data_IF_533691112283
#
_entry.id   IF_533691112283
#
_cell.length_a   1.000
_cell.length_b   1.000
_cell.length_c   1.000
_cell.angle_alpha   90.00
_cell.angle_beta   90.00
_cell.angle_gamma   90.00
#
_symmetry.space_group_name_H-M   'P 1'
#
loop_
_entity.id
_entity.type
_entity.pdbx_description
1 polymer ?
#
# COMPACT_ATOMS: atom_id res chain seq x y z
N UNK A 1 -23.97 29.71 -37.28
CA UNK A 1 -23.68 30.31 -37.98
C UNK A 1 -23.77 31.85 -37.53
N UNK A 2 -22.06 32.35 -37.27
CA UNK A 2 -20.76 32.54 -38.34
C UNK A 2 -19.51 31.39 -37.88
N UNK A 3 -18.93 30.84 -38.53
CA UNK A 3 -17.76 30.80 -39.04
C UNK A 3 -16.41 32.20 -39.03
N UNK A 4 -15.27 31.71 -38.55
CA UNK A 4 -14.01 32.30 -38.75
C UNK A 4 -13.40 31.15 -38.39
N UNK A 5 -12.62 30.34 -39.24
CA UNK A 5 -11.41 30.52 -39.90
C UNK A 5 -9.82 31.23 -39.01
N UNK A 6 -9.36 29.79 -38.85
CA UNK A 6 -7.77 29.87 -39.46
C UNK A 6 -6.98 30.94 -39.22
N UNK A 7 -5.57 30.11 -37.99
CA UNK A 7 -4.63 30.57 -38.53
C UNK A 7 -3.37 29.66 -38.00
N UNK A 8 -2.49 29.78 -39.13
CA UNK A 8 -1.58 28.49 -39.43
C UNK A 8 -0.59 28.30 -38.25
N UNK A 9 0.25 27.36 -37.85
CA UNK A 9 1.62 27.47 -37.17
C UNK A 9 2.37 28.30 -37.84
N UNK A 10 3.45 28.38 -37.19
CA UNK A 10 4.85 28.28 -38.31
C UNK A 10 5.65 27.49 -37.39
N UNK A 11 6.54 26.29 -37.91
CA UNK A 11 7.65 25.66 -38.00
C UNK A 11 8.54 26.08 -38.07
N UNK A 12 9.68 26.04 -37.04
CA UNK A 12 11.06 27.09 -37.00
C UNK A 12 11.83 24.86 -36.09
N UNK A 13 11.99 24.52 -36.94
CA UNK A 13 13.26 23.42 -36.98
C UNK A 13 14.36 23.99 -36.25
N UNK A 14 15.16 23.69 -35.03
CA UNK A 14 16.15 23.86 -34.89
C UNK A 14 16.78 22.52 -34.28
N UNK A 15 17.35 21.86 -35.28
CA UNK A 15 18.40 20.65 -34.96
C UNK A 15 19.51 21.38 -34.39
N UNK A 16 19.74 20.78 -33.01
CA UNK A 16 20.63 20.94 -32.43
C UNK A 16 21.42 19.41 -31.99
N UNK A 17 22.64 19.68 -33.54
CA UNK A 17 23.80 18.90 -33.16
C UNK A 17 24.46 18.89 -32.03
N UNK A 18 24.54 17.84 -31.64
CA UNK A 18 25.69 17.36 -30.37
C UNK A 18 27.10 17.11 -30.70
N UNK A 19 28.18 17.92 -30.78
CA UNK A 19 29.47 17.24 -31.33
C UNK A 19 30.14 16.00 -30.70
N UNK A 20 30.14 14.89 -32.05
CA UNK A 20 31.25 13.81 -31.34
C UNK A 20 32.82 14.16 -31.01
N UNK A 21 32.77 13.85 -30.26
CA UNK A 21 34.71 13.83 -29.79
C UNK A 21 35.33 12.52 -29.71
N UNK A 22 35.70 12.42 -30.44
CA UNK A 22 36.92 11.57 -30.69
C UNK A 22 37.65 11.21 -29.40
N UNK A 23 38.01 10.47 -29.19
CA UNK A 23 38.88 9.87 -28.54
C UNK A 23 39.81 8.28 -28.42
N UNK A 24 40.34 8.77 -29.28
CA UNK A 24 41.74 8.04 -30.01
C UNK A 24 42.44 7.92 -28.69
N UNK A 25 43.03 6.64 -28.18
CA UNK A 25 43.95 6.61 -27.11
C UNK A 25 44.55 5.27 -27.65
N UNK A 26 45.76 5.69 -28.39
CA UNK A 26 47.01 5.20 -28.86
C UNK A 26 47.71 4.51 -27.63
N UNK A 27 47.44 2.99 -28.08
CA UNK A 27 48.02 1.90 -28.20
C UNK A 27 49.70 2.71 -28.55
N UNK A 28 51.10 2.01 -27.71
CA UNK A 28 52.04 1.51 -28.33
C UNK A 28 53.19 0.84 -28.63
N UNK A 29 53.00 0.00 -30.43
CA UNK A 29 54.03 -1.12 -30.64
C UNK A 29 55.17 -0.77 -30.33
N UNK A 30 56.13 -0.98 -29.91
CA UNK A 30 57.13 -1.71 -30.71
C UNK A 30 58.21 -2.17 -29.64
N UNK A 31 58.81 -3.30 -30.27
CA UNK A 31 59.88 -3.93 -30.35
C UNK A 31 61.21 -3.48 -31.31
N UNK A 32 62.27 -3.72 -31.01
CA UNK A 32 63.16 -3.76 -31.86
C UNK A 32 64.25 -4.90 -31.49
N UNK A 33 64.22 -6.14 -32.14
CA UNK A 33 64.89 -6.43 -32.77
C UNK A 33 66.77 -6.28 -32.70
N UNK A 34 67.80 -6.92 -32.19
CA UNK A 34 69.33 -6.92 -32.99
C UNK A 34 70.19 -6.94 -31.51
N UNK A 35 70.96 -7.60 -32.10
CA UNK A 35 71.37 -8.14 -33.04
C UNK A 35 72.46 -9.55 -32.85
N UNK A 36 72.66 -9.97 -33.50
CA UNK A 36 73.68 -10.90 -33.41
C UNK A 36 75.57 -10.78 -33.38
N UNK A 37 76.24 -10.89 -32.63
CA UNK A 37 77.71 -11.44 -33.16
C UNK A 37 78.38 -12.44 -32.14
N UNK A 38 78.96 -13.30 -33.51
CA UNK A 38 79.29 -14.72 -33.45
C UNK A 38 80.71 -14.44 -32.94
N UNK A 39 81.70 -15.43 -32.97
CA UNK A 39 82.94 -15.72 -33.44
C UNK A 39 84.26 -16.40 -32.49
N UNK A 40 84.28 -17.61 -32.13
CA UNK A 40 85.32 -18.10 -32.17
C UNK A 40 86.44 -17.73 -32.19
N UNK A 41 87.09 -18.81 -31.80
CA UNK A 41 87.75 -20.03 -30.82
C UNK A 41 89.26 -19.34 -30.58
N UNK A 42 90.00 -20.57 -29.45
CA UNK A 42 91.06 -20.90 -29.39
C UNK A 42 91.27 -22.19 -28.32
N UNK A 43 91.38 -23.64 -28.61
CA UNK A 43 92.18 -24.72 -28.63
C UNK A 43 92.97 -24.12 -27.41
N UNK A 44 92.67 -25.90 -27.18
CA UNK A 44 93.72 -26.87 -26.38
C UNK A 44 94.92 -26.42 -25.56
N UNK A 45 94.74 -27.61 -24.34
CA UNK A 45 95.82 -28.25 -24.02
C UNK A 45 95.15 -29.75 -23.50
N UNK A 46 95.37 -30.88 -23.87
CA UNK A 46 95.39 -32.20 -22.93
C UNK A 46 95.89 -32.33 -21.91
N UNK A 47 95.41 -33.17 -20.89
CA UNK A 47 96.07 -33.82 -19.87
C UNK A 47 94.91 -34.92 -19.36
N UNK A 48 95.76 -35.84 -19.59
CA UNK A 48 95.03 -37.52 -19.30
C UNK A 48 94.97 -37.85 -17.68
N UNK A 49 94.52 -38.75 -17.32
CA UNK A 49 93.52 -38.70 -16.47
C UNK A 49 93.95 -39.43 -15.20
N UNK A 50 93.81 -38.89 -14.02
CA UNK A 50 93.89 -39.77 -12.23
C UNK A 50 92.45 -40.50 -12.14
N UNK A 51 92.45 -41.94 -11.74
CA UNK A 51 91.18 -42.19 -11.60
C UNK A 51 90.71 -42.07 -10.25
N UNK A 52 89.75 -42.02 -10.11
CA UNK A 52 88.97 -41.52 -8.75
C UNK A 52 87.60 -42.14 -8.01
N UNK A 53 88.22 -43.14 -7.51
CA UNK A 53 87.72 -43.58 -7.06
C UNK A 53 86.34 -42.69 -6.00
N UNK A 54 85.21 -43.67 -6.72
CA UNK A 54 83.93 -43.46 -6.13
C UNK A 54 83.74 -44.51 -4.94
N UNK A 55 83.41 -43.72 -3.66
CA UNK A 55 82.63 -44.37 -2.73
C UNK A 55 81.45 -44.54 -3.14
N UNK A 56 80.14 -45.30 -2.50
CA UNK A 56 78.88 -45.16 -3.02
C UNK A 56 78.64 -44.15 -1.97
N UNK A 57 77.61 -43.30 -1.42
CA UNK A 57 77.08 -42.23 -0.93
C UNK A 57 75.85 -42.98 -0.29
N UNK A 58 75.55 -43.25 0.59
CA UNK A 58 74.27 -44.61 1.25
C UNK A 58 73.66 -43.50 2.03
N UNK A 59 72.87 -42.50 1.17
CA UNK A 59 72.43 -41.67 2.00
C UNK A 59 70.80 -41.40 1.06
N UNK A 60 70.34 -42.31 0.26
CA UNK A 60 69.44 -41.57 -0.26
C UNK A 60 68.04 -42.53 -0.15
N UNK A 61 68.15 -43.74 1.09
CA UNK A 61 67.00 -44.35 1.63
C UNK A 61 66.48 -43.39 2.63
N UNK A 62 66.91 -42.22 3.46
CA UNK A 62 66.52 -41.88 4.60
C UNK A 62 65.41 -40.97 4.05
N UNK A 63 66.15 -39.87 2.88
CA UNK A 63 65.42 -38.78 2.14
C UNK A 63 64.51 -39.31 1.37
N UNK A 64 63.74 -40.29 1.02
CA UNK A 64 63.17 -41.02 0.34
C UNK A 64 61.86 -41.31 1.41
N UNK A 65 62.49 -41.50 3.07
CA UNK A 65 61.60 -41.69 3.73
C UNK A 65 60.96 -40.47 4.16
N UNK A 66 61.46 -39.24 4.26
CA UNK A 66 61.34 -38.06 5.11
C UNK A 66 60.26 -37.67 3.89
N UNK A 67 60.39 -37.63 2.74
CA UNK A 67 59.76 -36.72 1.38
C UNK A 67 58.55 -37.38 1.82
N UNK A 68 58.24 -38.97 1.74
CA UNK A 68 57.13 -39.92 2.16
C UNK A 68 56.42 -39.48 3.26
N UNK A 69 57.13 -39.34 4.28
CA UNK A 69 56.31 -38.86 5.59
C UNK A 69 55.73 -37.31 5.46
N UNK A 70 56.45 -36.53 4.93
CA UNK A 70 56.16 -35.02 4.62
C UNK A 70 54.83 -35.24 3.36
N UNK A 71 54.68 -36.13 2.66
CA UNK A 71 53.49 -35.90 1.42
C UNK A 71 52.18 -36.48 2.57
N UNK A 72 52.09 -38.02 3.71
CA UNK A 72 51.82 -38.58 4.00
C UNK A 72 51.16 -37.29 4.80
N UNK A 73 51.83 -36.59 5.65
CA UNK A 73 51.30 -35.37 6.45
C UNK A 73 50.39 -34.30 5.69
N UNK A 74 50.69 -33.77 4.48
CA UNK A 74 50.10 -32.92 3.72
C UNK A 74 48.91 -33.67 3.78
N UNK A 75 48.63 -34.86 3.30
CA UNK A 75 48.08 -36.00 2.89
C UNK A 75 46.67 -36.03 3.96
N UNK A 76 47.58 -35.60 5.20
CA UNK A 76 46.43 -35.88 6.43
C UNK A 76 45.84 -35.00 7.11
N UNK A 77 46.75 -33.69 6.97
CA UNK A 77 46.10 -32.34 7.23
C UNK A 77 45.30 -31.80 6.11
N UNK A 78 45.64 -32.08 4.65
CA UNK A 78 44.98 -31.54 3.21
C UNK A 78 43.32 -32.33 3.54
N UNK A 79 43.50 -33.42 3.66
CA UNK A 79 42.51 -34.30 3.60
C UNK A 79 41.60 -33.70 5.29
N UNK A 80 42.15 -33.59 6.28
CA UNK A 80 41.51 -33.37 7.73
C UNK A 80 40.57 -31.65 7.64
N UNK A 81 41.74 -31.20 6.95
CA UNK A 81 40.98 -29.86 6.85
C UNK A 81 40.11 -29.78 6.02
N UNK A 82 40.21 -30.71 4.73
CA UNK A 82 39.12 -30.75 3.73
C UNK A 82 37.42 -31.05 4.52
N UNK A 83 38.08 -32.47 5.31
CA UNK A 83 37.11 -32.86 6.00
C UNK A 83 36.32 -31.79 6.84
N UNK A 84 37.14 -31.10 7.58
CA UNK A 84 36.72 -30.14 8.74
C UNK A 84 35.81 -29.45 8.55
N UNK A 85 36.29 -28.68 6.95
CA UNK A 85 35.97 -27.64 6.09
C UNK A 85 34.41 -28.40 5.72
N UNK A 86 34.20 -29.48 5.41
CA UNK A 86 33.15 -29.81 4.74
C UNK A 86 31.65 -30.77 5.62
N UNK A 87 32.21 -30.76 7.04
CA UNK A 87 31.64 -31.14 8.43
C UNK A 87 30.85 -29.84 8.89
N UNK A 88 31.52 -28.40 8.75
CA UNK A 88 30.76 -27.42 9.78
C UNK A 88 29.71 -27.02 8.83
N UNK A 89 29.73 -26.98 7.34
CA UNK A 89 28.36 -26.96 6.27
C UNK A 89 27.19 -27.30 6.25
N UNK A 90 27.34 -28.46 6.75
CA UNK A 90 25.51 -29.26 6.59
C UNK A 90 24.53 -29.09 8.10
N UNK A 91 23.93 -28.56 7.83
CA UNK A 91 22.62 -28.32 8.54
C UNK A 91 21.84 -29.97 8.74
N UNK A 92 21.75 -29.68 9.87
CA UNK A 92 21.24 -31.40 9.97
C UNK A 92 19.92 -31.97 8.78
N UNK A 93 20.00 -33.08 8.62
CA UNK A 93 19.31 -33.53 7.55
C UNK A 93 17.42 -32.82 8.10
N UNK A 94 16.93 -32.89 7.29
CA UNK A 94 15.49 -32.30 7.65
C UNK A 94 15.22 -30.40 7.76
N UNK A 95 16.33 -29.97 7.98
CA UNK A 95 16.30 -28.55 8.18
C UNK A 95 16.27 -28.08 6.88
N UNK A 96 15.84 -26.97 5.92
CA UNK A 96 15.51 -26.05 4.90
C UNK A 96 16.00 -25.02 5.76
N UNK A 97 16.87 -24.09 4.96
CA UNK A 97 17.64 -22.80 5.07
C UNK A 97 17.41 -21.77 3.89
N UNK A 98 16.72 -20.75 3.88
CA UNK A 98 16.93 -19.32 2.77
C UNK A 98 17.15 -18.26 3.89
N UNK A 99 17.90 -17.26 2.30
CA UNK A 99 18.20 -16.07 3.40
C UNK A 99 16.46 -14.99 2.56
N UNK A 100 15.77 -14.32 3.36
CA UNK A 100 14.77 -12.86 3.08
C UNK A 100 15.06 -12.13 3.54
N UNK A 101 14.08 -11.12 3.24
CA UNK A 101 13.84 -10.09 4.35
C UNK A 101 12.67 -9.63 5.19
N UNK A 102 12.75 -9.04 6.48
CA UNK A 102 11.37 -9.01 7.53
C UNK A 102 11.22 -8.08 6.48
N UNK A 103 9.83 -8.59 6.22
CA UNK A 103 8.44 -7.61 5.83
C UNK A 103 7.48 -7.12 6.36
N UNK A 104 7.13 -5.48 6.53
CA UNK A 104 5.44 -5.45 6.83
C UNK A 104 4.78 -4.89 5.46
N UNK A 105 3.13 -5.07 6.30
CA UNK A 105 1.84 -4.87 5.49
C UNK A 105 2.02 -3.41 4.97
N UNK A 106 2.53 -2.40 3.88
CA UNK A 106 2.08 -1.34 3.74
C UNK A 106 0.80 -0.92 3.94
N UNK A 107 0.33 0.27 3.97
CA UNK A 107 -0.87 0.71 4.30
C UNK A 107 -0.77 2.38 3.99
N UNK A 108 -1.28 2.75 2.94
CA UNK A 108 -1.53 4.04 2.53
C UNK A 108 -2.77 5.02 3.42
N UNK A 109 -2.24 5.91 4.15
CA UNK A 109 -3.27 7.30 4.31
C UNK A 109 -3.63 7.79 3.20
N UNK A 110 -4.70 7.44 2.78
CA UNK A 110 -4.97 8.78 1.05
C UNK A 110 -6.12 8.95 1.95
N UNK A 111 -6.38 10.84 0.91
CA UNK A 111 -7.33 11.27 1.05
C UNK A 111 -8.56 11.05 0.38
N UNK A 112 -9.80 11.06 1.31
CA UNK A 112 -11.38 10.95 0.04
C UNK A 112 -11.68 11.85 -0.97
N UNK A 113 -11.60 13.07 -0.12
CA UNK A 113 -12.13 14.24 -1.31
C UNK A 113 -10.91 15.13 -1.71
N UNK A 114 -10.97 15.55 -2.78
CA UNK A 114 -9.78 16.62 -3.01
C UNK A 114 -9.70 17.94 -1.99
N UNK A 115 -8.52 18.03 -1.53
CA UNK A 115 -8.68 19.57 -0.71
C UNK A 115 -6.94 19.85 -0.81
N UNK A 116 -6.75 20.90 0.69
CA UNK A 116 -5.32 21.42 1.02
C UNK A 116 -5.19 20.42 2.41
N UNK A 117 -4.19 20.15 2.88
CA UNK A 117 -3.67 19.58 3.42
C UNK A 117 -3.48 21.04 5.11
N UNK A 118 -4.42 21.02 5.96
CA UNK A 118 -4.13 22.24 6.72
C UNK A 118 -3.32 21.49 7.69
N UNK A 119 -3.03 20.43 8.62
CA UNK A 119 -2.16 20.11 9.28
C UNK A 119 -1.61 18.82 9.13
N UNK A 120 -0.27 18.40 9.83
CA UNK A 120 0.28 17.04 9.80
C UNK A 120 0.41 17.27 10.95
N UNK A 121 0.02 15.73 11.63
CA UNK A 121 0.06 15.53 13.31
C UNK A 121 1.10 14.38 13.61
N UNK A 122 1.54 13.62 12.47
CA UNK A 122 3.02 12.60 11.95
C UNK A 122 3.94 12.90 11.15
N UNK A 123 4.93 12.34 11.49
CA UNK A 123 5.81 12.13 10.81
C UNK A 123 6.97 11.36 10.48
N UNK A 124 7.83 11.06 9.30
CA UNK A 124 8.54 10.16 9.06
C UNK A 124 9.18 9.26 10.11
N UNK A 125 8.78 8.06 10.75
CA UNK A 125 9.45 7.35 12.05
C UNK A 125 8.65 7.39 13.20
N UNK A 126 7.36 8.13 13.28
CA UNK A 126 6.65 8.05 14.29
C UNK A 126 5.55 6.73 14.37
N UNK A 127 5.65 6.16 15.62
CA UNK A 127 4.33 5.15 16.28
C UNK A 127 3.21 6.30 15.86
N UNK A 128 2.30 5.51 15.53
CA UNK A 128 0.64 5.60 15.62
C UNK A 128 -0.20 4.41 15.95
N UNK A 129 -1.61 5.30 16.50
CA UNK A 129 -2.37 3.82 16.89
C UNK A 129 -3.69 3.96 15.96
N UNK A 130 -4.47 2.50 15.78
CA UNK A 130 -5.64 2.38 15.36
C UNK A 130 -6.66 3.78 15.59
N UNK A 131 -7.09 4.56 14.65
CA UNK A 131 -7.96 5.97 15.08
C UNK A 131 -7.25 7.35 15.85
N UNK A 132 -6.25 7.05 15.48
CA UNK A 132 -5.19 7.95 15.82
C UNK A 132 -5.47 9.22 14.36
N UNK A 133 -5.87 10.71 14.74
CA UNK A 133 -5.54 11.36 12.90
C UNK A 133 -4.20 12.22 13.22
N UNK A 134 -3.85 11.73 11.81
CA UNK A 134 -2.40 11.98 11.39
C UNK A 134 -2.21 13.02 10.58
N UNK A 135 -3.35 13.19 9.94
CA UNK A 135 -3.82 14.63 8.66
C UNK A 135 -4.88 14.95 9.42
N UNK A 136 -4.70 16.69 8.98
CA UNK A 136 -6.38 17.10 8.79
C UNK A 136 -6.73 17.88 7.35
N UNK A 137 -7.36 17.89 6.44
CA UNK A 137 -7.81 18.58 5.51
C UNK A 137 -8.37 20.00 5.83
N UNK A 138 -7.96 20.70 4.60
CA UNK A 138 -8.95 22.24 5.04
C UNK A 138 -10.42 21.70 4.82
N UNK A 139 -11.49 22.12 5.62
CA UNK A 139 -12.47 22.05 5.82
C UNK A 139 -14.11 23.00 5.42
N UNK A 140 -12.67 24.22 5.96
CA UNK A 140 -13.63 25.87 5.79
C UNK A 140 -14.90 25.74 4.68
N UNK A 141 -14.66 24.95 3.59
CA UNK A 141 -15.95 25.07 2.47
C UNK A 141 -16.77 24.37 3.12
N UNK A 142 -16.63 23.51 3.40
CA UNK A 142 -17.71 22.37 4.21
C UNK A 142 -18.17 22.93 5.38
N UNK A 143 -17.59 23.61 5.98
CA UNK A 143 -18.13 23.80 7.29
C UNK A 143 -19.08 25.01 6.98
N UNK A 144 -18.75 26.07 6.13
CA UNK A 144 -19.73 27.03 5.53
C UNK A 144 -21.24 26.45 4.67
N UNK A 145 -20.96 25.37 3.99
CA UNK A 145 -21.75 24.19 3.91
C UNK A 145 -22.67 23.59 4.88
N UNK A 146 -22.07 23.38 5.56
CA UNK A 146 -22.77 22.65 7.06
C UNK A 146 -23.44 23.74 7.84
N UNK A 147 -23.33 24.93 8.07
CA UNK A 147 -24.12 26.10 8.24
C UNK A 147 -25.18 26.30 7.46
N UNK A 148 -24.87 26.17 6.48
CA UNK A 148 -26.12 26.69 5.09
C UNK A 148 -27.41 25.73 5.36
N UNK A 149 -26.70 24.38 5.43
CA UNK A 149 -27.52 23.22 5.89
C UNK A 149 -28.46 23.05 7.02
N UNK A 150 -27.79 23.81 8.42
CA UNK A 150 -28.41 23.89 9.84
C UNK A 150 -29.36 25.13 9.55
N UNK A 151 -29.40 26.16 8.46
CA UNK A 151 -29.92 27.20 8.28
C UNK A 151 -31.22 26.75 7.97
N UNK A 152 -30.95 25.82 6.43
CA UNK A 152 -32.33 25.13 6.11
C UNK A 152 -33.24 24.30 6.69
N UNK A 153 -32.06 23.80 8.03
CA UNK A 153 -33.45 22.72 9.28
C UNK A 153 -34.26 23.84 10.02
N UNK A 154 -33.34 25.05 10.09
CA UNK A 154 -34.54 26.39 11.14
C UNK A 154 -35.41 26.80 10.07
N UNK A 155 -35.23 26.85 9.22
CA UNK A 155 -36.41 27.29 7.98
C UNK A 155 -37.48 26.38 8.05
N UNK A 156 -36.99 24.76 7.59
CA UNK A 156 -37.99 23.94 7.51
C UNK A 156 -38.87 23.66 8.42
N UNK A 157 -38.01 23.29 9.63
CA UNK A 157 -39.12 23.86 11.35
C UNK A 157 -39.80 24.65 11.33
N UNK A 158 -39.39 26.23 11.30
CA UNK A 158 -40.51 27.18 10.72
C UNK A 158 -41.79 27.05 10.20
N UNK A 159 -41.43 26.03 8.71
CA UNK A 159 -42.81 25.80 7.95
C UNK A 159 -43.44 24.29 8.65
N UNK A 160 -43.08 23.35 9.69
CA UNK A 160 -43.55 23.18 10.50
C UNK A 160 -44.89 23.72 11.46
N UNK A 161 -44.32 24.68 12.27
CA UNK A 161 -45.12 25.88 12.87
C UNK A 161 -45.79 26.37 12.30
N UNK A 162 -45.63 26.90 10.78
CA UNK A 162 -46.42 27.98 10.23
C UNK A 162 -47.58 26.53 9.58
N UNK A 163 -47.81 25.46 9.05
CA UNK A 163 -48.35 24.34 9.27
C UNK A 163 -49.25 23.88 10.33
N UNK A 164 -48.39 23.77 11.17
CA UNK A 164 -49.24 23.20 12.81
C UNK A 164 -50.24 24.35 12.98
N UNK A 165 -49.95 25.60 12.89
CA UNK A 165 -50.91 27.20 13.06
C UNK A 165 -52.27 26.66 12.13
N UNK A 166 -52.19 26.39 10.74
CA UNK A 166 -53.26 26.26 9.59
C UNK A 166 -53.77 24.93 10.26
N UNK A 167 -52.85 24.31 10.51
CA UNK A 167 -53.72 22.69 10.68
C UNK A 167 -54.38 22.71 12.47
N UNK A 168 -54.62 23.99 12.93
CA UNK A 168 -55.12 24.22 14.41
C UNK A 168 -56.67 25.32 13.97
N UNK A 169 -56.27 26.10 12.77
CA UNK A 169 -57.11 26.74 12.31
C UNK A 169 -58.35 26.15 11.52
N UNK A 170 -58.01 25.09 11.04
CA UNK A 170 -58.74 24.01 10.15
C UNK A 170 -59.86 23.54 11.31
N UNK A 171 -59.10 22.80 11.97
CA UNK A 171 -59.62 22.44 13.46
C UNK A 171 -60.70 22.99 13.94
N UNK A 172 -60.22 23.99 14.28
CA UNK A 172 -61.58 24.98 15.11
C UNK A 172 -62.83 25.11 13.72
N UNK A 173 -62.44 25.56 12.65
CA UNK A 173 -63.37 25.42 11.86
C UNK A 173 -64.26 24.21 11.37
N UNK A 174 -63.83 23.05 11.46
CA UNK A 174 -64.45 22.05 11.55
C UNK A 174 -65.00 21.75 12.74
N UNK A 175 -64.76 21.77 13.85
CA UNK A 175 -65.54 21.59 15.36
C UNK A 175 -66.63 23.12 14.94
N UNK A 176 -66.38 24.24 14.83
CA UNK A 176 -67.64 24.89 14.60
C UNK A 176 -68.51 24.05 13.52
N UNK A 177 -68.30 23.84 12.32
CA UNK A 177 -69.19 23.46 11.61
C UNK A 177 -70.08 22.23 12.30
N UNK A 178 -69.50 20.84 12.61
CA UNK A 178 -70.20 20.15 13.53
C UNK A 178 -70.92 20.21 14.56
N UNK A 179 -70.61 21.48 15.60
CA UNK A 179 -71.71 21.60 16.26
C UNK A 179 -72.66 22.84 15.32
N UNK A 180 -72.45 23.69 14.69
CA UNK A 180 -74.03 23.64 13.32
C UNK A 180 -74.65 22.72 12.60
N UNK A 181 -74.32 21.55 12.60
CA UNK A 181 -74.71 20.51 11.98
C UNK A 181 -75.57 19.91 13.20
N UNK A 182 -75.07 19.59 13.92
CA UNK A 182 -75.45 18.78 15.47
C UNK A 182 -76.78 19.53 15.62
N UNK A 183 -76.66 20.64 15.81
CA UNK A 183 -77.66 22.03 16.14
C UNK A 183 -78.93 21.83 14.86
N UNK A 184 -78.50 21.70 13.59
CA UNK A 184 -79.76 21.62 12.92
C UNK A 184 -80.19 20.60 12.66
N UNK A 185 -79.74 19.39 13.00
CA UNK A 185 -79.80 17.98 12.81
C UNK A 185 -81.08 17.94 14.20
N UNK A 186 -80.94 18.49 15.25
CA UNK A 186 -81.82 18.44 16.47
C UNK A 186 -83.07 19.23 16.24
N UNK A 187 -82.59 20.33 15.64
CA UNK A 187 -84.23 21.71 14.95
C UNK A 187 -85.02 20.72 13.84
N UNK A 188 -84.28 20.14 12.82
CA UNK A 188 -85.02 19.42 11.68
C UNK A 188 -85.59 18.15 12.24
N UNK A 189 -85.19 17.63 13.28
CA UNK A 189 -86.08 16.02 14.22
C UNK A 189 -87.52 16.81 14.58
N UNK A 190 -87.23 17.87 15.41
CA UNK A 190 -88.43 18.99 15.90
C UNK A 190 -89.13 19.80 14.95
N UNK A 191 -89.28 19.65 13.71
CA UNK A 191 -89.85 20.44 12.55
C UNK A 191 -89.12 21.93 12.64
N UNK A 192 -88.87 22.39 13.41
CA UNK A 192 -87.98 24.17 13.35
C UNK A 192 -86.86 24.38 11.93
N UNK A 193 -86.66 23.47 11.33
CA UNK A 193 -85.71 23.77 10.25
C UNK A 193 -86.05 23.06 9.08
N UNK A 194 -85.47 23.11 8.10
CA UNK A 194 -85.65 22.70 6.14
C UNK A 194 -84.96 21.77 6.40
N UNK A 195 -84.88 20.58 5.29
CA UNK A 195 -84.11 19.93 4.98
C UNK A 195 -82.83 20.16 4.40
N UNK A 196 -82.94 21.30 3.14
CA UNK A 196 -82.28 22.62 2.42
C UNK A 196 -81.09 22.98 3.72
N UNK A 197 -82.08 23.54 4.56
CA UNK A 197 -80.59 24.08 5.49
C UNK A 197 -79.65 23.01 6.35
N UNK A 198 -80.20 21.77 6.97
CA UNK A 198 -79.41 20.73 6.53
C UNK A 198 -78.20 19.98 5.71
N UNK A 199 -78.81 20.20 4.55
CA UNK A 199 -78.05 19.32 3.26
C UNK A 199 -76.96 20.35 2.96
N UNK A 200 -77.48 21.92 3.39
CA UNK A 200 -76.17 23.12 3.26
C UNK A 200 -75.17 22.68 4.62
N UNK A 201 -75.55 22.74 5.78
CA UNK A 201 -74.64 22.38 6.90
C UNK A 201 -73.66 21.27 6.77
N UNK A 202 -74.38 20.20 6.52
CA UNK A 202 -74.09 19.05 6.01
C UNK A 202 -72.73 19.04 4.76
N UNK A 203 -73.19 20.04 3.86
CA UNK A 203 -71.97 20.42 2.97
C UNK A 203 -71.29 21.11 3.16
N UNK A 204 -71.11 21.73 4.40
CA UNK A 204 -70.34 22.79 5.06
C UNK A 204 -68.98 21.95 5.86
N UNK A 205 -69.82 21.03 7.01
CA UNK A 205 -69.52 20.38 7.61
C UNK A 205 -68.16 19.47 6.42
N UNK A 206 -68.67 18.46 6.01
CA UNK A 206 -67.68 17.58 4.23
C UNK A 206 -66.65 18.74 4.23
N UNK A 207 -66.45 20.36 3.78
CA UNK A 207 -65.88 21.11 3.02
C UNK A 207 -64.77 21.07 4.44
N UNK A 208 -64.83 21.48 5.76
CA UNK A 208 -64.37 21.72 6.72
C UNK A 208 -63.28 20.46 6.60
N UNK A 209 -64.47 18.93 6.94
CA UNK A 209 -63.42 17.31 7.00
C UNK A 209 -62.52 17.59 6.03
N UNK A 210 -62.14 18.12 4.51
CA UNK A 210 -61.83 17.58 3.60
C UNK A 210 -60.33 19.05 3.46
N UNK A 211 -60.70 20.04 3.90
CA UNK A 211 -60.15 21.38 4.75
C UNK A 211 -59.18 20.68 5.84
N UNK A 212 -59.57 19.98 6.73
CA UNK A 212 -58.83 19.67 7.90
C UNK A 212 -57.65 18.36 7.58
N UNK A 213 -57.93 17.66 6.56
CA UNK A 213 -57.21 16.47 5.86
C UNK A 213 -55.94 16.89 5.31
N UNK A 214 -56.26 18.07 4.34
CA UNK A 214 -55.48 18.90 3.56
C UNK A 214 -54.50 19.37 4.24
N UNK A 215 -55.13 20.01 5.02
CA UNK A 215 -53.96 20.32 6.68
C UNK A 215 -52.95 19.67 7.41
N UNK A 216 -53.19 18.75 7.72
CA UNK A 216 -52.63 17.07 8.44
C UNK A 216 -52.02 16.68 7.11
N UNK A 217 -51.93 16.59 5.53
CA UNK A 217 -51.07 16.23 4.83
C UNK A 217 -50.12 17.50 4.53
N UNK A 218 -50.29 18.59 4.79
CA UNK A 218 -49.20 19.69 4.40
C UNK A 218 -48.09 19.52 5.66
N UNK A 219 -49.02 19.53 6.84
CA UNK A 219 -48.35 19.16 8.12
C UNK A 219 -46.75 18.15 8.18
N UNK A 220 -47.39 16.85 7.42
CA UNK A 220 -46.91 15.57 6.96
C UNK A 220 -45.48 15.99 6.22
N UNK A 221 -45.93 16.61 4.77
CA UNK A 221 -45.06 17.27 3.96
C UNK A 221 -43.99 18.41 4.60
N UNK A 222 -44.53 18.93 5.65
CA UNK A 222 -42.97 19.82 6.09
C UNK A 222 -42.20 18.87 7.42
N UNK A 223 -43.04 17.90 7.46
CA UNK A 223 -42.47 17.39 8.82
C UNK A 223 -40.90 16.28 7.71
N UNK A 224 -41.55 15.85 6.46
CA UNK A 224 -40.56 15.19 5.30
C UNK A 224 -39.56 16.02 4.92
N UNK A 225 -40.14 17.44 4.47
CA UNK A 225 -38.75 18.12 4.71
C UNK A 225 -38.20 18.70 5.34
N UNK A 226 -38.45 18.88 6.75
CA UNK A 226 -37.67 18.59 7.62
C UNK A 226 -36.60 17.41 7.82
N UNK A 227 -36.34 16.10 7.73
CA UNK A 227 -36.53 14.88 7.70
C UNK A 227 -35.24 15.29 6.42
N UNK A 228 -35.51 15.52 5.35
CA UNK A 228 -34.48 15.29 4.03
C UNK A 228 -33.60 16.56 4.53
N UNK A 229 -34.12 18.07 5.14
CA UNK A 229 -32.86 18.57 5.35
C UNK A 229 -31.95 18.73 6.57
N UNK A 230 -32.25 17.88 7.76
CA UNK A 230 -31.64 17.16 8.42
C UNK A 230 -30.67 16.24 8.17
N UNK A 231 -30.93 15.46 7.40
CA UNK A 231 -30.08 14.38 6.08
C UNK A 231 -28.80 14.94 5.27
N UNK A 232 -29.56 16.11 4.96
CA UNK A 232 -28.17 17.51 4.46
C UNK A 232 -27.35 17.91 5.40
N UNK A 233 -27.41 18.09 7.20
CA UNK A 233 -26.64 18.32 7.72
C UNK A 233 -26.00 17.02 8.23
N UNK A 234 -26.16 16.37 7.99
CA UNK A 234 -25.71 14.67 8.72
C UNK A 234 -24.19 14.42 7.52
N UNK A 235 -25.10 14.47 6.38
CA UNK A 235 -23.83 14.33 4.75
C UNK A 235 -22.76 15.52 5.19
N UNK A 236 -23.11 16.63 5.25
CA UNK A 236 -21.62 17.27 6.04
C UNK A 236 -20.86 17.41 6.91
N UNK A 237 -21.78 16.81 8.03
CA UNK A 237 -21.06 16.54 9.68
C UNK A 237 -20.33 15.10 9.11
N UNK A 238 -20.53 13.85 8.45
CA UNK A 238 -19.69 12.89 7.74
C UNK A 238 -18.67 13.14 7.09
N UNK A 239 -18.64 14.42 5.91
CA UNK A 239 -17.70 14.76 5.43
C UNK A 239 -16.70 15.78 5.69
N UNK A 240 -17.07 16.22 7.15
CA UNK A 240 -16.58 16.85 7.73
C UNK A 240 -15.06 15.92 8.31
N UNK A 241 -15.75 14.84 9.04
CA UNK A 241 -14.96 13.88 9.93
C UNK A 241 -14.35 12.98 9.11
N UNK A 242 -14.98 13.08 7.79
CA UNK A 242 -13.55 12.15 6.69
C UNK A 242 -12.48 12.62 5.92
N UNK A 243 -12.31 14.12 6.50
CA UNK A 243 -10.94 15.17 6.11
C UNK A 243 -10.41 14.48 7.42
N UNK A 244 -10.56 13.95 8.51
CA UNK A 244 -9.40 13.49 9.42
C UNK A 244 -8.97 12.40 8.92
N UNK A 245 -7.36 12.64 8.43
CA UNK A 245 -7.11 11.16 7.87
C UNK A 245 -6.76 10.31 9.15
N UNK A 246 -6.97 9.40 9.40
CA UNK A 246 -6.86 8.58 10.62
C UNK A 246 -5.69 7.03 10.43
N UNK A 247 -4.94 6.90 10.88
CA UNK A 247 -4.43 5.70 10.94
C UNK A 247 -5.17 4.63 11.33
N UNK A 248 -5.28 3.37 10.35
CA UNK A 248 -6.31 2.46 10.65
C UNK A 248 -5.83 1.14 10.85
N UNK A 249 -4.75 1.76 11.67
CA UNK A 249 -4.06 0.26 12.67
C UNK A 249 -2.58 0.69 13.39
N UNK A 250 -2.70 -0.13 14.25
CA UNK A 250 -1.39 0.55 14.65
C UNK A 250 -0.64 0.32 14.02
N UNK A 251 0.82 1.12 13.96
CA UNK A 251 1.42 0.63 12.92
C UNK A 251 3.26 2.35 12.90
N UNK A 252 3.96 2.04 12.17
CA UNK A 252 4.75 3.26 11.83
C UNK A 252 4.58 4.30 10.67
N UNK A 253 4.82 5.37 10.66
CA UNK A 253 5.20 6.31 9.61
C UNK A 253 6.32 6.00 8.92
N UNK A 254 6.19 4.78 7.56
CA UNK A 254 7.28 4.96 7.04
C UNK A 254 7.62 6.12 5.95
N UNK A 255 6.73 6.50 5.21
CA UNK A 255 7.01 8.02 4.10
C UNK A 255 5.72 9.00 4.32
N UNK A 256 6.14 10.55 4.32
CA UNK A 256 5.44 11.41 4.49
C UNK A 256 5.45 11.97 2.89
N UNK A 257 4.52 11.36 2.11
CA UNK A 257 4.23 11.86 0.56
C UNK A 257 3.87 13.74 0.53
N UNK A 258 3.01 13.71 1.19
CA UNK A 258 2.47 15.40 1.15
C UNK A 258 2.89 16.10 2.28
N UNK A 259 2.46 17.69 1.55
CA UNK A 259 3.08 18.79 2.95
C UNK A 259 2.02 19.26 2.95
N UNK A 260 1.98 20.21 4.51
CA UNK A 260 1.18 20.93 4.90
C UNK A 260 1.57 22.45 3.94
N UNK A 261 -0.27 22.60 3.23
CA UNK A 261 -0.20 23.84 2.14
C UNK A 261 -0.62 23.04 0.83
N UNK A 262 -0.36 21.60 0.54
CA UNK A 262 -0.79 20.95 -0.55
C UNK A 262 -1.86 20.29 -0.95
N UNK A 263 -2.34 20.62 -2.14
CA UNK A 263 -3.52 20.35 -2.85
C UNK A 263 -3.89 19.06 -3.11
N UNK A 264 -4.55 18.02 -2.86
CA UNK A 264 -4.57 16.64 -3.62
C UNK A 264 -5.48 16.61 -4.27
N UNK A 265 -5.28 15.82 -4.60
CA UNK A 265 -6.85 15.18 -5.80
C UNK A 265 -7.59 13.79 -4.53
N UNK A 266 -9.16 13.52 -4.49
CA UNK A 266 -9.26 12.47 -4.23
C UNK A 266 -8.58 11.18 -4.59
N UNK A 267 -8.32 10.27 -3.93
CA UNK A 267 -6.47 9.22 -3.62
C UNK A 267 -5.53 9.30 -3.49
N UNK A 268 -5.70 11.03 -3.30
CA UNK A 268 -4.28 11.37 -2.77
C UNK A 268 -3.19 10.90 -2.12
N UNK A 269 -2.49 10.12 -1.89
CA UNK A 269 -1.63 9.76 -0.55
C UNK A 269 -1.02 10.61 -0.13
N UNK A 270 -0.99 10.63 1.71
CA UNK A 270 -0.54 11.84 2.58
C UNK A 270 0.78 10.96 2.99
N UNK A 271 0.52 9.57 3.99
CA UNK A 271 1.76 8.95 3.95
C UNK A 271 1.35 7.24 3.92
N UNK A 272 2.32 6.49 3.90
CA UNK A 272 2.93 5.84 3.78
C UNK A 272 3.13 4.87 4.90
N UNK A 273 2.28 4.07 6.32
CA UNK A 273 2.67 3.37 7.14
C UNK A 273 3.32 1.56 6.75
N UNK A 274 3.69 1.48 8.06
CA UNK A 274 3.93 -0.08 8.01
C UNK A 274 3.03 -0.81 9.75
N UNK A 275 2.04 -1.96 8.97
CA UNK A 275 1.30 -2.36 10.01
C UNK A 275 2.75 -3.81 10.53
N UNK A 276 3.19 -3.04 11.79
CA UNK A 276 3.48 -3.94 12.92
C UNK A 276 3.36 -4.84 13.46
N UNK A 277 2.15 -5.24 13.29
CA UNK A 277 1.26 -6.10 14.26
C UNK A 277 1.73 -7.36 13.52
N UNK A 278 2.01 -7.61 12.40
CA UNK A 278 2.23 -8.62 11.82
C UNK A 278 3.54 -8.18 10.38
N UNK A 279 4.48 -9.34 10.72
CA UNK A 279 5.60 -8.99 10.07
C UNK A 279 5.92 -10.77 9.90
N UNK A 280 6.24 -10.92 8.28
CA UNK A 280 6.40 -11.94 7.51
C UNK A 280 8.10 -11.58 6.87
N UNK A 281 8.44 -12.94 6.50
CA UNK A 281 9.69 -12.88 5.74
C UNK A 281 9.49 -13.94 4.77
N UNK A 282 9.44 -13.55 3.46
CA UNK A 282 9.72 -13.83 2.01
C UNK A 282 11.16 -14.76 2.01
N UNK A 283 10.90 -16.01 1.27
CA UNK A 283 12.15 -16.64 1.31
C UNK A 283 11.99 -17.67 0.35
N UNK A 284 13.12 -17.71 -0.34
CA UNK A 284 13.35 -18.63 -1.67
C UNK A 284 13.80 -19.81 -1.44
N UNK A 285 13.68 -20.73 -1.59
CA UNK A 285 13.97 -22.10 -1.42
C UNK A 285 13.98 -23.01 -2.57
N UNK A 286 15.13 -24.07 -2.89
CA UNK A 286 15.51 -24.84 -4.20
C UNK A 286 14.13 -25.70 -4.31
N UNK A 287 13.60 -26.03 -5.36
CA UNK A 287 12.49 -27.06 -5.55
C UNK A 287 12.08 -28.15 -4.46
N UNK A 288 13.60 -29.26 -4.28
CA UNK A 288 13.40 -29.99 -3.96
C UNK A 288 13.82 -29.98 -2.08
N UNK A 289 13.89 -29.02 -2.09
CA UNK A 289 13.63 -28.29 -0.53
C UNK A 289 12.27 -27.87 -0.07
N UNK A 290 12.01 -26.96 -0.77
CA UNK A 290 10.44 -26.63 -1.22
C UNK A 290 9.23 -27.54 -0.77
N UNK A 291 9.57 -28.74 -1.50
CA UNK A 291 8.77 -29.77 -1.42
C UNK A 291 8.40 -30.84 -0.40
N UNK A 292 9.28 -29.93 0.97
CA UNK A 292 9.29 -30.91 2.02
C UNK A 292 9.23 -29.98 2.96
N UNK A 293 8.53 -28.66 2.47
CA UNK A 293 8.16 -27.32 3.87
C UNK A 293 6.92 -28.05 3.65
N UNK A 294 5.96 -27.98 4.88
CA UNK A 294 4.72 -28.25 5.00
C UNK A 294 4.19 -26.83 5.58
N UNK A 295 2.87 -25.92 4.92
CA UNK A 295 2.05 -25.07 5.80
C UNK A 295 2.25 -24.78 7.45
N UNK A 296 2.11 -24.26 8.22
CA UNK A 296 2.27 -24.91 9.40
C UNK A 296 3.30 -24.99 9.98
N UNK A 297 4.44 -25.38 9.56
CA UNK A 297 5.77 -25.83 9.93
C UNK A 297 6.40 -24.78 10.42
N UNK A 298 6.76 -25.08 11.76
CA UNK A 298 7.97 -24.37 12.81
C UNK A 298 8.83 -23.77 11.91
N UNK A 299 9.18 -22.96 12.36
CA UNK A 299 10.36 -21.94 11.26
C UNK A 299 10.99 -21.28 12.42
N UNK A 300 12.51 -20.64 12.31
CA UNK A 300 13.28 -19.78 12.91
C UNK A 300 13.75 -18.73 12.29
N UNK A 301 13.53 -17.09 11.91
CA UNK A 301 14.14 -16.16 11.93
C UNK A 301 15.48 -15.59 12.44
N UNK A 302 16.68 -15.87 11.84
CA UNK A 302 17.70 -15.77 12.59
C UNK A 302 17.83 -14.22 11.83
N UNK A 303 17.99 -13.31 12.69
CA UNK A 303 18.48 -11.46 12.52
C UNK A 303 20.12 -11.41 12.21
N UNK A 304 21.10 -11.06 11.14
CA UNK A 304 22.08 -10.51 11.23
C UNK A 304 22.63 -10.22 12.50
N UNK A 305 21.81 -8.88 12.76
CA UNK A 305 22.13 -7.93 13.91
C UNK A 305 22.33 -9.02 15.16
N UNK A 306 21.57 -9.97 15.29
CA UNK A 306 20.89 -10.65 16.33
C UNK A 306 21.13 -12.00 15.94
N UNK A 307 22.24 -13.05 16.22
CA UNK A 307 22.81 -14.36 15.66
C UNK A 307 21.99 -15.04 16.66
N UNK A 308 22.18 -14.59 17.79
CA UNK A 308 22.30 -15.49 19.22
C UNK A 308 20.48 -15.55 19.92
N UNK A 309 20.17 -14.99 19.00
CA UNK A 309 18.21 -14.78 19.56
C UNK A 309 17.75 -15.20 18.60
N UNK A 310 17.33 -16.33 17.90
CA UNK A 310 15.99 -16.94 16.81
C UNK A 310 14.64 -15.99 17.10
N UNK A 311 14.03 -15.97 16.20
CA UNK A 311 12.54 -15.23 16.32
C UNK A 311 11.79 -16.73 15.84
N UNK A 312 10.64 -17.03 16.54
CA UNK A 312 10.32 -18.02 16.25
C UNK A 312 9.00 -17.53 15.50
N UNK A 313 9.02 -18.45 14.14
CA UNK A 313 7.79 -18.42 13.28
C UNK A 313 6.93 -19.13 12.79
N UNK A 314 5.92 -19.31 11.66
CA UNK A 314 5.60 -20.48 11.30
C UNK A 314 5.78 -19.85 9.86
N UNK A 315 5.65 -21.46 9.09
CA UNK A 315 5.15 -21.87 7.45
C UNK A 315 3.93 -21.14 7.03
N UNK A 316 3.61 -19.52 6.62
CA UNK A 316 1.97 -18.93 6.52
C UNK A 316 1.78 -19.84 5.17
N UNK A 317 2.47 -19.22 4.49
CA UNK A 317 1.93 -19.68 2.73
C UNK A 317 3.00 -20.45 1.95
N UNK A 318 3.17 -21.31 0.82
CA UNK A 318 3.99 -22.08 0.12
C UNK A 318 3.35 -21.56 -1.15
N UNK A 319 4.19 -20.94 -1.85
CA UNK A 319 4.05 -20.79 -3.82
C UNK A 319 4.12 -21.84 -4.28
N UNK A 320 2.62 -21.98 -4.74
CA UNK A 320 2.00 -22.99 -5.95
C UNK A 320 3.31 -23.45 -7.43
N UNK A 321 3.54 -21.71 -7.64
CA UNK A 321 4.18 -21.77 -8.66
C UNK A 321 5.77 -21.91 -8.69
N UNK A 322 6.81 -21.83 -8.92
CA UNK A 322 8.26 -21.36 -9.25
C UNK A 322 8.35 -19.97 -9.63
N UNK A 323 8.87 -19.51 -8.83
CA UNK A 323 9.50 -17.98 -9.65
C UNK A 323 10.34 -18.03 -10.35
N UNK A 324 10.50 -17.77 -11.43
CA UNK A 324 11.84 -17.93 -12.31
C UNK A 324 12.26 -16.40 -12.52
N UNK A 325 13.32 -16.25 -12.62
CA UNK A 325 14.36 -15.31 -13.00
C UNK A 325 14.37 -15.99 -14.32
N UNK A 326 13.99 -14.52 -15.14
CA UNK A 326 13.79 -14.64 -16.52
C UNK A 326 15.02 -15.56 -17.80
N UNK A 327 15.13 -16.95 -17.36
CA UNK A 327 16.17 -17.86 -18.30
C UNK A 327 15.51 -18.94 -18.55
N UNK A 328 15.01 -19.15 -19.70
CA UNK A 328 14.50 -20.18 -20.10
C UNK A 328 15.25 -21.50 -19.48
N UNK A 329 14.96 -21.94 -18.93
CA UNK A 329 15.46 -23.56 -17.74
C UNK A 329 15.39 -24.43 -19.28
N UNK A 330 16.58 -24.67 -19.52
CA UNK A 330 16.79 -26.11 -20.53
C UNK A 330 17.72 -27.15 -20.23
N UNK A 331 18.06 -26.57 -19.05
CA UNK A 331 18.82 -27.77 -18.55
C UNK A 331 18.80 -28.31 -16.95
N UNK A 332 19.25 -29.76 -17.15
CA UNK A 332 18.42 -30.15 -15.55
C UNK A 332 19.59 -29.25 -14.43
N UNK A 333 20.46 -29.10 -14.49
CA UNK A 333 21.52 -27.92 -13.65
C UNK A 333 20.58 -26.24 -13.82
N UNK A 334 19.67 -26.29 -14.45
CA UNK A 334 18.92 -24.99 -14.19
C UNK A 334 17.51 -24.90 -13.24
N UNK A 335 17.20 -26.52 -13.56
CA UNK A 335 15.95 -26.44 -12.57
C UNK A 335 16.45 -27.04 -11.31
N UNK A 336 17.44 -26.85 -10.99
CA UNK A 336 18.43 -27.02 -9.33
C UNK A 336 18.11 -25.40 -9.05
N UNK A 337 18.15 -24.85 -9.85
CA UNK A 337 18.55 -22.89 -9.98
C UNK A 337 17.08 -22.76 -9.52
N UNK A 338 15.80 -23.14 -9.61
CA UNK A 338 13.89 -22.59 -9.49
C UNK A 338 14.28 -22.31 -8.13
N UNK A 339 13.89 -21.12 -7.86
CA UNK A 339 13.44 -21.21 -6.34
C UNK A 339 11.66 -20.68 -6.21
N UNK A 340 11.28 -21.59 -4.59
CA UNK A 340 9.68 -21.03 -4.56
C UNK A 340 9.70 -20.27 -3.30
#
# INVERSE_FOLDING_TARGET
MPNISGKAMPDDGDEMKLPAEDVEEKLPLSAPIGEEKSLHPVSATANLPVPVTLTPIRGKRRLRFWIGLVVVLLAAGGGGFYWWKHSQSQLPPGISWGNGRLEADEIDIDTKFPGRIAELHADIGDMVTAGQVVARMDTKDIQESLKKAQAQVKQAQRAIDEANANLEQQRTQQTLAAQELDRTQSLLKNGYATKELFDQRKQAMDAATAGLRAATERVAQAERALEASQHDVGLYTVNIADNDLVAPRDGRIQYRIANIGEVLPAGGKVFTMLDISYVYMDIYLPALEAGKVKVGADARILLDAYPASPIPAKVSFLASQAQFTPKTVETQSERDKLMF
#
